data_IF_066872313685
#
_entry.id   IF_066872313685
#
_cell.length_a   1.000
_cell.length_b   1.000
_cell.length_c   1.000
_cell.angle_alpha   90.00
_cell.angle_beta   90.00
_cell.angle_gamma   90.00
#
_symmetry.space_group_name_H-M   'P 1'
#
loop_
_entity.id
_entity.type
_entity.pdbx_description
1 polymer ?
#
# COMPACT_ATOMS: atom_id res chain seq x y z
N UNK A 1 -7.60 -3.34 -1.12
CA UNK A 1 -7.64 -1.68 -1.22
C UNK A 1 -6.29 -2.21 -2.35
N UNK A 2 -6.69 -1.07 -2.97
CA UNK A 2 -6.19 -0.55 -4.00
C UNK A 2 -4.48 -0.07 -3.86
N UNK A 3 -3.58 -0.12 -3.32
CA UNK A 3 -2.46 0.37 -3.33
C UNK A 3 -1.24 1.31 -3.93
N UNK A 4 -1.57 0.87 -5.71
CA UNK A 4 -1.00 1.20 -6.49
C UNK A 4 -2.02 2.97 -7.19
N UNK A 5 -2.98 2.28 -6.09
CA UNK A 5 -3.89 4.42 -6.37
C UNK A 5 -3.45 5.59 -5.73
N UNK A 6 -2.69 5.14 -5.11
CA UNK A 6 -2.35 6.52 -3.95
C UNK A 6 -0.66 6.63 -4.52
N UNK A 7 -0.51 8.53 -3.98
CA UNK A 7 0.52 9.06 -4.20
C UNK A 7 1.33 9.43 -2.63
N UNK A 8 0.61 9.01 -1.62
CA UNK A 8 1.44 9.08 -0.71
C UNK A 8 1.68 7.84 0.10
N UNK A 9 2.37 7.27 0.46
CA UNK A 9 2.93 6.33 1.04
C UNK A 9 1.89 6.13 2.97
N UNK A 10 2.04 7.51 3.26
CA UNK A 10 1.21 7.81 4.80
C UNK A 10 -0.15 7.53 4.56
N UNK A 11 -0.70 8.20 3.81
CA UNK A 11 -2.02 7.81 3.42
C UNK A 11 -2.60 6.60 2.93
N UNK A 12 -1.17 5.77 2.00
CA UNK A 12 -2.14 3.83 2.13
C UNK A 12 -2.26 3.93 3.26
N UNK A 13 -1.36 3.74 4.14
CA UNK A 13 -1.16 3.47 5.72
C UNK A 13 -1.73 3.72 6.38
N UNK A 14 -2.31 5.04 6.40
CA UNK A 14 -3.30 5.63 7.22
C UNK A 14 -4.50 4.91 6.59
N UNK A 15 -4.71 4.44 5.67
CA UNK A 15 -6.13 4.02 4.90
C UNK A 15 -6.00 2.46 5.24
N UNK A 16 -4.73 1.36 5.21
CA UNK A 16 -4.71 0.06 5.61
C UNK A 16 -5.11 -0.20 6.77
N UNK A 17 -4.57 0.67 8.22
CA UNK A 17 -4.68 0.72 9.04
C UNK A 17 -5.97 1.32 9.80
N UNK A 18 -6.96 1.77 8.84
CA UNK A 18 -7.92 2.32 9.67
C UNK A 18 -8.81 0.86 9.04
N UNK A 19 -8.91 0.22 7.44
CA UNK A 19 -9.37 -1.17 7.17
C UNK A 19 -9.43 -2.17 8.34
N UNK A 20 -7.94 -2.38 8.53
CA UNK A 20 -7.67 -3.43 9.37
C UNK A 20 -8.25 -2.95 10.91
N UNK A 21 -8.16 -1.85 11.50
CA UNK A 21 -9.44 -1.79 12.54
C UNK A 21 -10.85 -2.41 12.87
N UNK A 22 -11.10 -1.59 11.62
CA UNK A 22 -13.10 -2.46 11.32
C UNK A 22 -12.76 -3.96 11.58
N UNK A 23 -12.10 -4.74 10.50
CA UNK A 23 -11.75 -6.03 10.26
C UNK A 23 -11.27 -6.95 11.62
N UNK A 24 -10.61 -6.07 12.85
CA UNK A 24 -10.05 -6.94 14.02
C UNK A 24 -10.71 -6.12 15.40
N UNK A 25 -11.11 -5.19 15.45
CA UNK A 25 -11.24 -4.42 16.62
C UNK A 25 -10.24 -3.73 16.93
N UNK A 26 -8.76 -4.62 17.78
CA UNK A 26 -8.08 -4.12 18.31
C UNK A 26 -6.75 -3.80 17.93
N UNK A 27 -6.55 -3.58 16.38
CA UNK A 27 -5.42 -2.75 16.37
C UNK A 27 -4.59 -1.31 16.89
N UNK A 28 -4.55 -1.33 17.58
CA UNK A 28 -4.22 0.36 17.93
C UNK A 28 -3.02 1.16 18.11
N UNK A 29 -2.76 2.00 18.18
CA UNK A 29 -1.93 2.92 17.71
C UNK A 29 -0.63 2.17 18.61
N UNK A 30 -0.79 1.94 19.81
CA UNK A 30 0.43 1.60 20.84
C UNK A 30 0.50 0.05 20.38
N UNK A 31 -0.03 -0.74 19.69
CA UNK A 31 0.05 -1.90 19.71
C UNK A 31 1.40 -2.20 18.00
N UNK A 32 1.23 -1.20 17.36
CA UNK A 32 1.50 -0.59 16.21
C UNK A 32 3.37 -0.53 16.44
N UNK A 33 3.33 0.82 17.41
CA UNK A 33 4.55 1.65 18.30
C UNK A 33 5.15 0.20 18.78
N UNK A 34 4.69 -0.28 19.33
CA UNK A 34 5.19 -1.64 20.03
C UNK A 34 6.03 -2.40 19.20
N UNK A 35 5.49 -2.64 17.86
CA UNK A 35 5.68 -3.69 16.82
C UNK A 35 7.29 -2.99 16.11
N UNK A 36 7.52 -1.70 15.79
CA UNK A 36 8.08 -1.26 15.28
C UNK A 36 9.28 -0.62 16.05
N UNK A 37 8.86 -1.01 17.40
CA UNK A 37 10.22 -0.51 18.32
C UNK A 37 10.22 0.84 18.51
N UNK A 38 9.26 2.10 18.24
CA UNK A 38 8.73 3.18 18.57
C UNK A 38 7.89 3.53 19.50
N UNK A 39 8.08 4.81 19.71
CA UNK A 39 6.80 5.61 20.63
C UNK A 39 5.67 5.85 20.21
N UNK A 40 4.36 5.72 20.42
CA UNK A 40 3.31 5.91 19.70
C UNK A 40 2.91 7.09 19.41
N UNK A 41 3.44 8.37 19.97
CA UNK A 41 3.54 9.73 19.84
C UNK A 41 4.46 10.11 18.13
N UNK A 42 5.56 9.44 18.50
CA UNK A 42 6.40 8.67 16.86
C UNK A 42 6.04 8.49 15.63
N UNK A 43 4.92 7.62 15.76
CA UNK A 43 4.14 7.29 15.04
C UNK A 43 3.07 8.01 14.51
N UNK A 44 2.29 8.51 15.53
CA UNK A 44 1.21 9.87 14.96
C UNK A 44 1.98 10.70 14.19
N UNK A 45 3.47 11.30 14.89
CA UNK A 45 3.97 12.29 14.13
C UNK A 45 4.02 12.31 12.71
N UNK A 46 4.90 11.03 12.40
CA UNK A 46 5.38 10.58 11.48
C UNK A 46 3.91 10.77 10.40
N UNK A 47 3.05 10.06 10.64
CA UNK A 47 1.84 10.00 9.71
C UNK A 47 1.06 11.06 9.34
N UNK A 48 1.24 12.00 10.41
CA UNK A 48 0.21 13.66 10.06
C UNK A 48 1.28 14.43 9.98
N UNK A 49 2.51 14.17 9.94
CA UNK A 49 3.32 15.68 9.53
C UNK A 49 4.11 15.45 7.99
N UNK A 50 4.20 16.29 7.04
CA UNK A 50 5.18 16.21 6.07
C UNK A 50 6.57 16.15 6.45
N UNK A 51 6.89 16.51 7.17
CA UNK A 51 8.18 16.82 7.60
C UNK A 51 8.89 15.34 7.97
N UNK A 52 8.16 14.71 8.67
CA UNK A 52 8.31 13.64 9.41
C UNK A 52 8.48 12.23 8.51
N UNK A 53 9.38 11.31 8.43
CA UNK A 53 9.24 9.91 8.01
C UNK A 53 9.70 8.91 8.34
N UNK A 54 9.38 7.68 8.57
CA UNK A 54 9.79 6.62 8.64
C UNK A 54 11.62 6.19 8.15
N UNK A 55 11.94 5.46 9.13
CA UNK A 55 13.38 5.02 8.38
C UNK A 55 13.06 3.66 7.84
N UNK A 56 14.00 3.51 6.67
CA UNK A 56 13.82 2.10 5.86
C UNK A 56 13.34 0.65 6.62
N UNK A 57 14.06 0.68 7.61
CA UNK A 57 14.27 -0.54 8.46
C UNK A 57 12.57 -0.09 9.13
N UNK A 58 12.15 1.26 9.55
CA UNK A 58 10.83 1.44 10.35
C UNK A 58 10.03 0.85 9.34
N UNK A 59 9.76 1.58 8.06
CA UNK A 59 8.79 1.30 7.07
C UNK A 59 8.66 -0.09 6.58
N UNK A 60 9.59 -1.12 5.89
CA UNK A 60 9.82 -2.47 6.40
C UNK A 60 8.58 -2.96 7.22
N UNK A 61 9.09 -2.79 8.84
CA UNK A 61 8.58 -3.56 9.59
C UNK A 61 6.78 -3.24 9.63
N UNK A 62 6.74 -2.00 9.66
CA UNK A 62 5.13 -1.46 9.72
C UNK A 62 4.94 -2.11 7.87
N UNK A 63 4.91 -2.31 6.97
CA UNK A 63 4.57 -2.68 6.07
C UNK A 63 3.97 -4.36 5.88
N UNK A 64 5.06 -4.76 7.06
CA UNK A 64 4.90 -6.43 6.96
C UNK A 64 3.75 -6.42 8.09
N UNK A 65 4.25 -5.81 9.09
CA UNK A 65 2.78 -5.80 10.06
C UNK A 65 1.47 -5.76 9.75
N UNK A 66 1.22 -4.46 8.53
CA UNK A 66 -0.15 -4.21 8.06
C UNK A 66 -0.27 -5.09 7.05
N UNK A 67 0.55 -6.28 6.80
CA UNK A 67 0.28 -7.39 5.81
C UNK A 67 0.26 -6.75 4.32
N UNK A 68 0.83 -6.17 3.91
CA UNK A 68 1.22 -5.72 2.80
C UNK A 68 1.92 -6.51 1.80
N UNK A 69 1.89 -7.16 0.66
CA UNK A 69 2.83 -7.88 -0.22
C UNK A 69 3.66 -7.26 -1.06
N UNK A 70 4.54 -8.22 -1.28
CA UNK A 70 5.82 -7.51 -1.75
C UNK A 70 5.70 -6.70 -2.82
N UNK A 71 5.28 -6.71 -3.78
CA UNK A 71 4.87 -5.64 -4.79
C UNK A 71 3.97 -4.02 -4.37
N UNK A 72 3.61 -4.47 -3.28
CA UNK A 72 3.06 -3.44 -2.99
C UNK A 72 4.03 -2.82 -1.59
N UNK A 73 4.67 -3.57 -0.78
CA UNK A 73 5.87 -3.25 -0.36
C UNK A 73 6.80 -2.21 -1.02
N UNK A 74 7.31 -2.49 -2.19
CA UNK A 74 8.12 -1.86 -3.05
C UNK A 74 7.39 -0.37 -3.67
N UNK A 75 6.34 -0.58 -4.06
CA UNK A 75 5.81 0.74 -4.32
C UNK A 75 5.23 1.38 -3.23
N UNK A 76 5.28 0.81 -1.98
CA UNK A 76 5.43 2.08 -0.54
C UNK A 76 6.49 2.51 -0.51
N UNK A 77 7.77 2.13 -0.26
CA UNK A 77 9.16 2.44 -0.67
C UNK A 77 9.53 3.33 -1.62
N UNK A 78 9.18 3.24 -2.73
CA UNK A 78 8.83 4.43 -3.99
C UNK A 78 8.58 5.21 -3.78
N UNK A 79 7.27 5.53 -2.99
CA UNK A 79 6.65 6.78 -2.50
C UNK A 79 7.03 7.12 -1.48
N UNK A 80 7.88 6.54 -0.27
CA UNK A 80 8.74 7.60 0.43
C UNK A 80 9.61 8.05 -0.41
N UNK A 81 10.53 7.10 -0.68
CA UNK A 81 11.92 7.62 -1.58
C UNK A 81 11.37 9.10 -2.40
N UNK A 82 10.26 9.38 -3.11
CA UNK A 82 9.67 10.69 -3.49
C UNK A 82 9.70 11.55 -2.49
N UNK A 83 9.00 11.24 -1.41
CA UNK A 83 8.45 12.13 -0.62
C UNK A 83 9.86 12.67 0.35
N UNK A 84 10.99 12.10 0.61
CA UNK A 84 12.18 12.25 1.54
C UNK A 84 13.20 13.09 0.10
N UNK A 85 13.09 12.95 -0.90
CA UNK A 85 14.50 13.17 -1.48
C UNK A 85 14.32 14.84 -2.21
N UNK A 86 15.09 15.35 -1.31
CA UNK A 86 15.38 16.97 -1.92
C UNK A 86 16.25 17.31 -3.53
N UNK A 87 16.63 16.26 -4.34
CA UNK A 87 17.22 16.19 -5.64
C UNK A 87 16.31 16.40 -6.80
N UNK A 88 15.88 17.46 -7.74
CA UNK A 88 14.61 17.60 -8.54
C UNK A 88 14.89 16.34 -9.34
N UNK A 89 16.41 16.01 -9.92
CA UNK A 89 16.39 14.72 -10.75
C UNK A 89 15.70 13.45 -10.43
N UNK A 90 16.43 13.19 -9.02
CA UNK A 90 15.63 11.85 -8.49
C UNK A 90 14.30 11.71 -8.34
N UNK A 91 13.80 13.04 -8.04
CA UNK A 91 12.48 12.92 -7.62
C UNK A 91 11.73 12.68 -9.08
N UNK A 92 11.83 13.52 -10.30
CA UNK A 92 11.28 13.28 -11.65
C UNK A 92 11.37 11.75 -12.02
N UNK A 93 12.79 11.08 -11.70
CA UNK A 93 12.74 9.60 -11.74
C UNK A 93 11.99 8.78 -11.10
N UNK A 94 12.12 8.73 -10.25
CA UNK A 94 10.98 8.13 -8.81
C UNK A 94 9.56 8.62 -9.25
N UNK A 95 9.04 9.46 -9.40
CA UNK A 95 7.65 9.66 -10.37
C UNK A 95 7.65 9.22 -12.00
N UNK A 96 8.66 8.34 -12.10
CA UNK A 96 8.36 7.80 -13.84
C UNK A 96 7.96 6.57 -13.38
N UNK A 97 9.01 6.03 -11.93
CA UNK A 97 9.14 4.56 -11.66
C UNK A 97 7.52 4.31 -11.32
N UNK A 98 7.03 5.32 -10.12
CA UNK A 98 5.69 5.32 -9.28
C UNK A 98 4.85 5.20 -10.44
N UNK A 99 4.58 5.93 -11.43
CA UNK A 99 3.60 6.33 -12.87
C UNK A 99 3.83 4.64 -13.30
N UNK A 100 4.96 3.63 -14.01
CA UNK A 100 5.00 2.59 -14.19
C UNK A 100 4.40 1.64 -13.07
N UNK A 101 4.93 1.29 -11.93
CA UNK A 101 4.12 0.75 -11.38
C UNK A 101 2.65 0.73 -11.27
N UNK A 102 2.06 2.19 -11.14
CA UNK A 102 0.96 2.33 -10.90
C UNK A 102 0.07 1.60 -12.38
N UNK A 103 0.87 1.92 -13.62
CA UNK A 103 0.12 1.18 -14.47
C UNK A 103 0.20 -0.33 -14.90
N UNK A 104 1.53 -0.88 -14.36
CA UNK A 104 1.51 -2.34 -14.05
C UNK A 104 0.22 -2.71 -13.24
N UNK A 105 -0.25 -2.31 -12.06
CA UNK A 105 -1.16 -2.31 -11.59
C UNK A 105 -2.22 -2.28 -11.93
N UNK A 106 -2.75 -1.08 -12.60
CA UNK A 106 -4.15 -0.96 -13.30
C UNK A 106 -3.96 -2.55 -14.32
N UNK A 107 -3.09 -2.91 -15.69
CA UNK A 107 -3.14 -3.82 -15.99
C UNK A 107 -2.97 -5.35 -15.19
N UNK A 108 -2.62 -5.11 -14.66
CA UNK A 108 -2.86 -6.66 -13.51
C UNK A 108 -4.84 -6.50 -13.48
N UNK A 109 -5.36 -5.63 -12.73
CA UNK A 109 -6.60 -5.76 -12.20
C UNK A 109 -7.60 -5.75 -13.26
N UNK A 110 -7.05 -5.01 -14.96
CA UNK A 110 -8.30 -5.70 -16.08
C UNK A 110 -7.79 -6.86 -16.34
N UNK A 111 -6.49 -7.48 -16.34
CA UNK A 111 -6.95 -8.84 -16.42
C UNK A 111 -7.31 -9.66 -15.28
N UNK A 112 -7.37 -9.58 -14.03
CA UNK A 112 -8.13 -10.29 -12.97
C UNK A 112 -9.65 -10.12 -13.01
N UNK A 113 -10.00 -9.29 -13.43
CA UNK A 113 -11.54 -8.83 -13.94
C UNK A 113 -11.88 -9.64 -14.90
N UNK A 114 -10.90 -9.87 -15.86
CA UNK A 114 -11.54 -10.38 -17.44
C UNK A 114 -11.51 -12.11 -16.78
N UNK A 115 -10.54 -12.27 -16.27
CA UNK A 115 -10.56 -13.93 -16.00
C UNK A 115 -11.72 -14.25 -15.43
N UNK A 116 -12.05 -13.34 -14.15
CA UNK A 116 -12.76 -13.41 -13.56
C UNK A 116 -14.42 -13.46 -14.09
N UNK A 117 -14.56 -12.39 -15.17
CA UNK A 117 -15.15 -12.40 -16.09
C UNK A 117 -15.73 -13.77 -17.12
N UNK A 118 -14.91 -14.39 -17.45
CA UNK A 118 -14.91 -15.57 -18.15
C UNK A 118 -14.96 -16.89 -17.47
N UNK A 119 -14.16 -16.70 -16.12
CA UNK A 119 -15.23 -17.89 -15.37
C UNK A 119 -16.34 -17.79 -14.95
N UNK A 120 -16.89 -16.59 -14.56
CA UNK A 120 -18.31 -16.82 -14.44
C UNK A 120 -19.05 -17.20 -15.49
N UNK A 121 -18.47 -16.50 -16.83
CA UNK A 121 -19.74 -16.92 -18.03
C UNK A 121 -19.86 -18.47 -18.53
N UNK A 122 -18.48 -19.31 -17.87
CA UNK A 122 -18.59 -20.48 -18.04
C UNK A 122 -19.16 -21.56 -16.80
N UNK A 123 -19.68 -20.92 -15.78
CA UNK A 123 -20.49 -21.15 -14.86
C UNK A 123 -21.79 -21.66 -15.51
N UNK A 124 -22.09 -20.22 -16.10
CA UNK A 124 -23.29 -20.04 -16.22
C UNK A 124 -24.03 -20.60 -17.79
N UNK A 125 -22.75 -21.19 -18.42
CA UNK A 125 -22.87 -21.39 -19.72
C UNK A 125 -23.09 -23.27 -19.76
N UNK A 126 -22.83 -23.60 -18.36
CA UNK A 126 -22.79 -24.92 -18.07
C UNK A 126 -23.79 -25.83 -17.75
N UNK A 127 -24.57 -24.82 -17.04
CA UNK A 127 -25.91 -24.64 -16.12
C UNK A 127 -27.02 -24.76 -17.03
N UNK A 128 -26.87 -24.77 -18.91
CA UNK A 128 -28.47 -24.67 -18.94
C UNK A 128 -28.49 -25.69 -20.45
N UNK A 129 -27.89 -27.49 -19.61
CA UNK A 129 -28.85 -28.59 -20.07
C UNK A 129 -28.94 -29.55 -19.02
N UNK A 130 -30.13 -28.87 -18.32
CA UNK A 130 -31.37 -30.00 -17.66
C UNK A 130 -32.34 -29.73 -18.25
#
# INVERSE_FOLDING_TARGET
>A
MKTTAYWSYKTCVKDRLRALRRERGALTQSYIADRLGVQASYLSRVLNSEKAHFSEDQLYRLLEALRFTEGEREYLFLLRSHAMTGLPERKAELERQIRRAQAAGKASELTDLASALSAALKEISIGTRE
#
